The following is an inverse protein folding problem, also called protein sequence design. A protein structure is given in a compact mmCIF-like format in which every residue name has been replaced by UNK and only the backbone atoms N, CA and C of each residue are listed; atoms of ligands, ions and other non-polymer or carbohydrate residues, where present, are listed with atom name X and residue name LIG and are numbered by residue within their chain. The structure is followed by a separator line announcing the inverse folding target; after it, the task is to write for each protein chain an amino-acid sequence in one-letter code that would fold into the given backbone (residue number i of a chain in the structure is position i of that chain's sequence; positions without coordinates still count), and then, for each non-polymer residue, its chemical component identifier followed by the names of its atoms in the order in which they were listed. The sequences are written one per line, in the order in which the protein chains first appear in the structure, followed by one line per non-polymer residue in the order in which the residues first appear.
data_IF_268240870275
#
_entry.id   IF_268240870275
#
_cell.length_a   1.000
_cell.length_b   1.000
_cell.length_c   1.000
_cell.angle_alpha   90.00
_cell.angle_beta   90.00
_cell.angle_gamma   90.00
#
_symmetry.space_group_name_H-M   'P 1'
#
loop_
_entity.id
_entity.type
_entity.pdbx_description
1 polymer ?
#
# COMPACT_ATOMS: atom_id res chain seq x y z
N UNK A 1 15.09 4.68 -45.33
CA UNK A 1 15.86 4.09 -44.16
C UNK A 1 15.38 4.86 -43.47
N UNK A 2 15.15 6.28 -43.64
CA UNK A 2 15.13 7.12 -41.82
C UNK A 2 13.46 7.07 -41.74
N UNK A 3 12.73 6.47 -42.60
CA UNK A 3 11.35 6.90 -42.51
C UNK A 3 11.15 5.42 -41.34
N UNK A 4 11.83 4.33 -41.79
CA UNK A 4 11.53 3.23 -40.57
C UNK A 4 11.41 3.16 -39.64
N UNK A 5 13.22 3.99 -39.28
CA UNK A 5 13.38 4.03 -37.55
C UNK A 5 12.58 5.06 -37.15
N UNK A 6 11.69 5.93 -37.44
CA UNK A 6 11.01 6.80 -37.51
C UNK A 6 9.60 6.11 -36.73
N UNK A 7 9.14 5.53 -37.67
CA UNK A 7 7.90 4.94 -37.13
C UNK A 7 8.08 3.51 -36.35
N UNK A 8 9.13 3.03 -36.15
CA UNK A 8 9.63 2.06 -35.14
C UNK A 8 9.25 3.04 -33.27
N UNK A 9 9.53 4.23 -33.53
CA UNK A 9 10.24 5.12 -32.32
C UNK A 9 8.40 5.54 -31.67
N UNK A 10 7.75 5.60 -32.63
CA UNK A 10 6.67 6.08 -32.75
C UNK A 10 5.31 4.75 -32.12
N UNK A 11 5.25 3.61 -32.54
CA UNK A 11 5.00 2.30 -32.00
C UNK A 11 5.45 1.93 -30.79
N UNK A 12 6.80 2.32 -30.57
CA UNK A 12 7.32 2.19 -28.96
C UNK A 12 7.17 2.71 -28.11
N UNK A 13 6.21 4.53 -28.54
CA UNK A 13 5.79 5.01 -27.23
C UNK A 13 4.52 4.66 -26.89
N UNK A 14 3.92 4.63 -28.04
CA UNK A 14 2.10 4.14 -27.89
C UNK A 14 2.00 3.05 -26.79
N UNK A 15 2.83 2.29 -27.62
CA UNK A 15 2.60 1.00 -26.08
C UNK A 15 3.55 1.03 -24.75
N UNK A 16 4.03 1.93 -24.80
CA UNK A 16 4.32 2.64 -23.09
C UNK A 16 3.31 3.37 -22.59
N UNK A 17 2.75 4.30 -23.15
CA UNK A 17 1.53 5.02 -23.00
C UNK A 17 0.43 3.75 -22.18
N UNK A 18 -0.01 3.19 -23.13
CA UNK A 18 -1.13 2.32 -23.23
C UNK A 18 -1.40 1.64 -21.67
N UNK A 19 -0.15 0.70 -21.76
CA UNK A 19 0.26 0.26 -20.10
C UNK A 19 -0.37 1.10 -18.73
N UNK A 20 0.59 2.37 -19.08
CA UNK A 20 -0.03 3.38 -18.05
C UNK A 20 -1.34 3.48 -17.89
N UNK A 21 -1.95 3.58 -18.95
CA UNK A 21 -3.80 4.38 -18.52
C UNK A 21 -4.45 2.70 -17.82
N UNK A 22 -3.91 1.90 -18.12
CA UNK A 22 -4.07 -0.11 -18.18
C UNK A 22 -4.60 0.34 -16.59
N UNK A 23 -2.85 0.43 -15.76
CA UNK A 23 -3.20 0.24 -14.09
C UNK A 23 -3.54 1.36 -13.65
N UNK A 24 -4.51 2.31 -13.86
CA UNK A 24 -4.93 3.25 -13.14
C UNK A 24 -6.38 3.45 -13.16
N UNK A 25 -6.72 2.49 -13.39
CA UNK A 25 -8.20 2.88 -13.27
C UNK A 25 -9.39 2.90 -11.91
N UNK A 26 -8.72 1.57 -11.20
CA UNK A 26 -9.45 1.47 -9.68
C UNK A 26 -8.54 1.10 -8.85
N UNK A 27 -7.27 1.63 -9.08
CA UNK A 27 -6.40 1.42 -7.76
C UNK A 27 -5.21 3.05 -7.69
N UNK A 28 -5.57 3.65 -6.47
CA UNK A 28 -4.73 4.29 -6.44
C UNK A 28 -4.12 4.52 -4.53
N UNK A 29 -2.57 4.68 -4.96
CA UNK A 29 -1.78 4.13 -3.76
C UNK A 29 -0.83 5.72 -3.51
N UNK A 30 -1.02 6.14 -2.57
CA UNK A 30 -0.19 7.33 -2.04
C UNK A 30 1.24 6.99 -0.75
N UNK A 31 2.44 7.03 -0.78
CA UNK A 31 3.32 7.10 -0.07
C UNK A 31 3.70 8.29 0.36
N UNK A 32 4.21 8.72 1.68
CA UNK A 32 4.65 9.89 2.51
C UNK A 32 5.37 9.68 3.51
N UNK A 33 7.10 10.19 3.34
CA UNK A 33 7.42 9.72 4.45
C UNK A 33 7.96 11.03 4.59
N UNK A 34 8.28 11.91 6.02
CA UNK A 34 9.08 13.02 6.20
C UNK A 34 9.90 12.21 7.27
N UNK A 35 10.41 12.92 7.93
CA UNK A 35 11.65 13.11 9.39
C UNK A 35 10.64 12.80 10.58
N UNK A 36 9.64 12.74 10.65
CA UNK A 36 8.83 12.22 11.84
C UNK A 36 7.47 11.23 11.44
N UNK A 37 7.53 11.33 9.96
CA UNK A 37 5.80 10.52 10.06
C UNK A 37 6.44 9.68 8.75
N UNK A 38 5.43 8.67 8.53
CA UNK A 38 5.48 8.24 7.36
C UNK A 38 4.04 7.59 7.44
N UNK A 39 3.32 7.96 6.03
CA UNK A 39 1.83 7.75 5.83
C UNK A 39 1.74 7.24 4.45
N UNK A 40 0.91 5.95 4.22
CA UNK A 40 0.45 5.32 2.93
C UNK A 40 -1.16 5.42 3.12
N UNK A 41 -1.67 5.85 1.89
CA UNK A 41 -3.03 5.26 1.81
C UNK A 41 -3.44 4.79 0.41
N UNK A 42 -3.94 3.64 0.24
CA UNK A 42 -4.22 3.15 -0.64
C UNK A 42 -6.05 2.96 -1.31
N UNK A 43 -6.67 3.46 -2.03
CA UNK A 43 -7.93 3.09 -2.78
C UNK A 43 -7.81 2.08 -3.69
N UNK A 44 -8.48 0.96 -3.45
CA UNK A 44 -8.51 0.17 -4.50
C UNK A 44 -9.92 -1.11 -4.70
N UNK A 45 -10.18 -1.86 -5.49
CA UNK A 45 -10.96 -2.63 -5.95
C UNK A 45 -11.91 -3.13 -4.63
N UNK A 46 -13.41 -3.19 -4.16
CA UNK A 46 -13.83 -3.56 -2.76
C UNK A 46 -13.20 -5.38 -2.92
N UNK A 47 -13.50 -6.07 -3.62
CA UNK A 47 -13.26 -7.54 -4.15
C UNK A 47 -11.70 -7.58 -3.67
N UNK A 48 -10.71 -6.67 -3.60
CA UNK A 48 -9.36 -6.80 -3.25
C UNK A 48 -9.19 -6.87 -1.91
N UNK A 49 -10.36 -6.16 -1.29
CA UNK A 49 -10.01 -6.36 0.85
C UNK A 49 -9.43 -7.13 1.36
N UNK A 50 -10.03 -8.52 1.47
CA UNK A 50 -9.80 -9.86 1.99
C UNK A 50 -8.51 -10.06 1.69
N UNK A 51 -7.71 -9.96 0.49
CA UNK A 51 -6.62 -10.07 0.59
C UNK A 51 -5.73 -8.96 1.22
N UNK A 52 -6.16 -8.03 0.91
CA UNK A 52 -5.09 -6.70 1.71
C UNK A 52 -4.76 -7.17 3.26
N UNK A 53 -6.61 -7.26 3.92
CA UNK A 53 -6.65 -7.68 5.09
C UNK A 53 -5.88 -9.07 5.81
N UNK A 54 -6.26 -9.94 4.57
CA UNK A 54 -5.32 -11.37 5.01
C UNK A 54 -3.43 -10.85 4.86
N UNK A 55 -3.13 -10.12 4.09
CA UNK A 55 -1.66 -9.99 3.86
C UNK A 55 -1.20 -9.54 5.48
N UNK A 56 -2.02 -8.29 5.76
CA UNK A 56 -1.87 -7.18 6.79
C UNK A 56 -1.53 -8.30 8.23
N UNK A 57 -2.59 -9.42 8.43
CA UNK A 57 -2.61 -10.54 9.35
C UNK A 57 -1.60 -11.02 9.46
N UNK A 58 -0.78 -11.50 8.18
CA UNK A 58 0.37 -12.23 7.72
C UNK A 58 1.72 -11.53 8.56
N UNK A 59 1.79 -10.47 8.26
CA UNK A 59 2.68 -9.62 8.83
C UNK A 59 2.51 -9.03 9.80
N UNK A 60 1.69 -9.09 10.81
CA UNK A 60 1.63 -8.60 11.84
C UNK A 60 0.98 -9.41 12.69
N UNK A 61 0.61 -10.60 12.70
CA UNK A 61 -0.06 -11.40 13.06
C UNK A 61 0.85 -12.04 14.39
N UNK A 62 1.94 -12.11 14.48
CA UNK A 62 2.78 -12.51 15.61
C UNK A 62 2.69 -11.27 16.51
N UNK A 63 2.28 -10.62 16.53
CA UNK A 63 2.30 -8.82 17.33
C UNK A 63 0.75 -8.49 17.57
N UNK A 64 -0.26 -8.68 16.86
CA UNK A 64 -1.29 -9.00 16.94
C UNK A 64 -2.01 -9.13 17.78
N UNK A 65 -3.14 -8.90 18.78
CA UNK A 65 -4.14 -10.30 19.45
C UNK A 65 -5.56 -9.91 18.88
N UNK A 66 -5.33 -8.97 17.23
CA UNK A 66 -6.70 -8.81 16.33
C UNK A 66 -6.40 -9.12 15.37
N UNK A 67 -7.41 -9.92 14.30
CA UNK A 67 -7.65 -10.03 13.00
C UNK A 67 -8.06 -8.79 12.40
N UNK A 68 -7.65 -8.24 10.98
CA UNK A 68 -7.55 -7.15 10.66
C UNK A 68 -9.09 -7.28 9.51
N UNK A 69 -9.22 -8.90 9.24
CA UNK A 69 -10.11 -9.35 8.04
C UNK A 69 -11.45 -9.25 8.76
N UNK A 70 -12.36 -8.54 7.59
CA UNK A 70 -13.76 -8.05 7.61
C UNK A 70 -13.83 -7.46 8.86
N UNK A 71 -12.83 -6.36 8.91
CA UNK A 71 -12.85 -5.31 10.31
C UNK A 71 -12.87 -4.28 10.03
N UNK A 72 -13.88 -3.38 10.65
CA UNK A 72 -13.84 -1.70 9.92
C UNK A 72 -12.85 -1.27 11.56
N UNK A 73 -11.94 -0.12 10.63
CA UNK A 73 -11.21 0.59 11.91
C UNK A 73 -10.85 1.73 11.85
N UNK A 74 -10.79 2.76 12.91
CA UNK A 74 -10.56 4.12 12.61
C UNK A 74 -9.96 4.36 13.78
N UNK A 75 -8.83 4.65 13.91
CA UNK A 75 -8.23 5.11 15.60
C UNK A 75 -6.78 4.10 15.59
N UNK A 76 -5.86 4.73 16.55
CA UNK A 76 -4.88 4.29 17.21
C UNK A 76 -4.71 2.73 17.56
N UNK A 77 -3.84 1.95 16.72
CA UNK A 77 -3.86 0.56 17.40
C UNK A 77 -2.22 0.40 17.94
N UNK A 78 -2.02 -0.14 19.16
CA UNK A 78 -1.18 -1.09 19.58
C UNK A 78 -0.76 -2.18 19.53
N UNK A 79 0.23 -3.19 19.02
CA UNK A 79 0.76 -4.15 18.69
C UNK A 79 1.55 -4.36 19.99
N UNK A 80 1.63 -6.10 20.12
CA UNK A 80 2.24 -6.21 21.35
C UNK A 80 3.89 -6.04 21.85
N UNK A 81 4.63 -5.66 20.62
CA UNK A 81 5.90 -5.27 20.89
C UNK A 81 6.03 -3.55 20.66
N UNK A 82 4.47 -3.17 21.59
CA UNK A 82 4.76 -1.57 21.52
C UNK A 82 4.65 -0.61 20.17
N UNK A 83 4.75 -1.42 19.06
CA UNK A 83 4.55 -0.66 18.23
C UNK A 83 2.78 0.01 17.81
N UNK A 84 3.13 1.15 17.54
CA UNK A 84 1.67 1.95 17.38
C UNK A 84 1.90 3.03 16.52
N UNK A 85 0.39 3.13 15.40
CA UNK A 85 0.02 3.38 14.65
C UNK A 85 -1.31 4.05 14.52
N UNK A 86 -1.57 4.71 13.40
CA UNK A 86 -3.17 4.93 13.09
C UNK A 86 -3.12 4.46 11.96
N UNK A 87 -4.79 3.78 12.30
CA UNK A 87 -5.29 3.26 10.66
C UNK A 87 -6.50 3.24 10.47
N UNK A 88 -6.85 3.51 9.56
CA UNK A 88 -8.60 3.58 8.53
C UNK A 88 -8.55 2.66 8.08
N UNK A 89 -9.67 1.97 8.07
CA UNK A 89 -9.83 0.63 7.13
C UNK A 89 -11.40 0.60 6.99
N UNK A 90 -11.88 0.13 6.03
CA UNK A 90 -13.36 -0.18 5.52
C UNK A 90 -13.12 -0.93 3.74
N UNK A 91 -13.65 -1.21 3.59
CA UNK A 91 -13.59 -2.23 2.59
C UNK A 91 -13.45 -1.13 1.02
N UNK A 92 -12.18 -1.75 0.03
CA UNK A 92 -11.85 -0.88 -0.44
C UNK A 92 -11.03 0.57 0.12
N UNK A 93 -10.29 0.43 0.68
CA UNK A 93 -9.63 1.92 1.60
C UNK A 93 -8.73 1.47 2.51
N UNK A 94 -7.56 2.24 2.84
CA UNK A 94 -6.57 1.81 3.57
C UNK A 94 -5.43 2.77 3.98
N UNK A 95 -5.39 3.31 5.19
CA UNK A 95 -5.24 4.11 5.13
C UNK A 95 -4.05 4.09 6.69
N UNK A 96 -2.86 3.75 6.61
CA UNK A 96 -1.85 3.95 8.01
C UNK A 96 -1.14 5.33 7.95
N UNK A 97 -0.81 5.87 9.02
CA UNK A 97 -0.06 7.08 9.66
C UNK A 97 0.73 6.32 10.83
N UNK A 98 2.33 6.93 10.59
CA UNK A 98 2.98 6.08 11.79
C UNK A 98 3.53 7.15 12.23
N UNK A 99 3.80 7.55 13.26
CA UNK A 99 5.06 8.30 13.94
C UNK A 99 5.86 8.29 14.19
N UNK A 100 7.42 8.12 14.05
CA UNK A 100 8.68 7.59 13.72
C UNK A 100 9.07 7.98 15.15
N UNK A 101 8.94 9.23 15.93
CA UNK A 101 9.26 9.29 16.95
C UNK A 101 8.45 8.48 18.28
N UNK A 102 7.56 8.32 18.36
CA UNK A 102 6.55 7.24 18.97
C UNK A 102 6.96 5.69 18.92
N UNK A 103 8.03 5.37 18.22
CA UNK A 103 8.26 4.23 17.73
C UNK A 103 9.96 3.83 17.50
N UNK A 104 10.34 2.69 18.03
CA UNK A 104 11.33 2.22 17.28
C UNK A 104 12.32 1.95 15.73
N UNK A 105 13.48 2.07 15.24
CA UNK A 105 13.72 1.73 13.86
C UNK A 105 13.36 0.53 12.77
N UNK A 106 13.30 -0.50 13.88
CA UNK A 106 12.93 -1.76 13.60
C UNK A 106 11.50 -1.70 13.21
N UNK A 107 10.39 -1.39 14.40
CA UNK A 107 8.77 -0.99 14.26
C UNK A 107 8.54 -0.19 12.53
N UNK A 108 9.74 1.06 12.49
CA UNK A 108 9.23 1.66 11.09
C UNK A 108 9.47 0.65 10.52
N UNK A 109 10.56 0.03 10.18
CA UNK A 109 11.36 -0.94 9.04
C UNK A 109 9.80 -1.90 8.60
N UNK A 110 9.21 -2.28 9.85
CA UNK A 110 8.62 -3.38 9.50
C UNK A 110 6.99 -3.03 9.06
N UNK A 111 6.39 -1.81 9.83
CA UNK A 111 5.46 -1.45 8.48
C UNK A 111 5.79 -0.18 7.77
N UNK A 112 6.91 0.13 7.78
CA UNK A 112 6.78 0.52 6.20
C UNK A 112 6.77 -0.75 4.93
N UNK A 113 7.63 -1.78 5.18
CA UNK A 113 7.78 -2.86 4.43
C UNK A 113 6.42 -3.52 3.85
N UNK A 114 5.85 -3.51 5.14
CA UNK A 114 4.13 -4.38 5.04
C UNK A 114 3.28 -3.17 4.44
N UNK A 115 3.87 -1.61 4.37
CA UNK A 115 2.56 -0.66 3.23
C UNK A 115 3.44 -0.87 2.04
N UNK A 116 4.68 -1.12 1.49
CA UNK A 116 4.98 -1.63 0.23
C UNK A 116 4.44 -2.20 -0.66
N UNK A 117 4.70 -3.40 0.58
CA UNK A 117 4.21 -4.61 -0.16
C UNK A 117 2.42 -4.98 -0.27
N UNK A 118 1.70 -3.92 0.30
CA UNK A 118 0.24 -3.94 -0.25
C UNK A 118 0.02 -3.44 -1.44
N UNK A 119 0.99 -2.84 -2.30
CA UNK A 119 1.05 -2.29 -3.94
C UNK A 119 0.62 -3.78 -4.76
N UNK A 120 1.76 -4.75 -3.99
CA UNK A 120 1.92 -5.95 -5.09
C UNK A 120 0.29 -6.76 -4.63
N UNK A 121 -0.05 -6.77 -3.28
CA UNK A 121 -1.03 -7.68 -3.45
C UNK A 121 -2.12 -7.30 -4.10
N UNK A 122 -2.59 -5.55 -4.39
CA UNK A 122 -3.13 -5.14 -4.69
C UNK A 122 -3.12 -4.89 -6.33
N UNK A 123 -1.95 -5.45 -6.72
CA UNK A 123 -1.99 -5.22 -8.33
C UNK A 123 -2.31 -6.75 -8.97
N UNK A 124 -1.85 -7.59 -8.03
CA UNK A 124 -2.74 -8.97 -8.18
C UNK A 124 -3.48 -8.85 -8.74
#
# INVERSE_FOLDING_TARGET
MKKRFFLFYVLLFVSLTSCRWYHNRNTDISYSEWSHYYSMKAHFNKNKTRMVDAYMDERLGDKSNMSFISTRIDGQIALDDHTTFYIKKHPGFLEIKFDKGENNYESFQRVKAMCEGIKEVIGK
#
